data_IF_597217707270
#
_entry.id   IF_597217707270
#
_cell.length_a   1.000
_cell.length_b   1.000
_cell.length_c   1.000
_cell.angle_alpha   90.00
_cell.angle_beta   90.00
_cell.angle_gamma   90.00
#
_symmetry.space_group_name_H-M   'P 1'
#
loop_
_entity.id
_entity.type
_entity.pdbx_description
1 polymer ?
#
# COMPACT_ATOMS: atom_id res chain seq x y z
N UNK A 1 -33.17 8.86 -16.92
CA UNK A 1 -32.67 9.64 -16.08
C UNK A 1 -32.02 8.83 -14.59
N UNK A 2 -31.04 9.29 -14.47
CA UNK A 2 -30.42 8.25 -12.85
C UNK A 2 -30.39 9.05 -11.93
N UNK A 3 -31.27 8.33 -11.85
CA UNK A 3 -31.63 8.81 -9.73
C UNK A 3 -30.37 8.05 -9.22
N UNK A 4 -29.35 9.12 -8.60
CA UNK A 4 -28.54 8.86 -7.92
C UNK A 4 -28.63 8.78 -6.41
N UNK A 5 -28.97 7.74 -5.62
CA UNK A 5 -29.45 7.66 -4.11
C UNK A 5 -27.93 7.56 -3.39
N UNK A 6 -27.75 8.62 -3.11
CA UNK A 6 -26.33 8.55 -1.53
C UNK A 6 -26.63 8.72 -0.76
N UNK A 7 -26.30 7.49 0.27
CA UNK A 7 -26.32 7.74 1.70
C UNK A 7 -24.80 8.23 1.98
N UNK A 8 -24.54 8.87 3.08
CA UNK A 8 -23.16 9.56 4.09
C UNK A 8 -22.54 8.54 4.02
N UNK A 9 -23.03 7.53 4.94
CA UNK A 9 -22.39 5.96 4.74
C UNK A 9 -21.74 5.01 3.70
N UNK A 10 -22.79 5.19 2.43
CA UNK A 10 -22.08 4.83 1.56
C UNK A 10 -20.64 5.51 0.55
N UNK A 11 -21.29 6.55 0.95
CA UNK A 11 -20.16 7.76 0.68
C UNK A 11 -19.11 7.42 1.44
N UNK A 12 -18.93 7.41 2.73
CA UNK A 12 -17.58 7.20 3.15
C UNK A 12 -16.95 6.03 3.19
N UNK A 13 -18.08 4.88 3.27
CA UNK A 13 -17.28 3.73 2.53
C UNK A 13 -16.26 3.74 1.11
N UNK A 14 -16.77 3.96 0.05
CA UNK A 14 -16.31 4.43 -1.12
C UNK A 14 -15.03 5.22 -0.96
N UNK A 15 -15.12 6.41 -0.45
CA UNK A 15 -14.00 7.34 -0.24
C UNK A 15 -12.84 6.12 0.67
N UNK A 16 -13.25 5.66 1.72
CA UNK A 16 -12.34 5.24 2.34
C UNK A 16 -11.47 3.54 1.57
N UNK A 17 -12.88 3.38 0.38
CA UNK A 17 -11.82 2.23 -0.27
C UNK A 17 -10.99 2.38 -1.37
N UNK A 18 -11.22 4.19 -1.84
CA UNK A 18 -10.32 4.16 -2.65
C UNK A 18 -9.22 4.64 -1.92
N UNK A 19 -8.94 5.59 -1.14
CA UNK A 19 -8.28 6.17 -0.32
C UNK A 19 -7.29 4.37 0.16
N UNK A 20 -7.57 3.48 0.64
CA UNK A 20 -6.77 2.18 0.93
C UNK A 20 -6.49 1.20 0.11
N UNK A 21 -7.12 1.19 -1.32
CA UNK A 21 -6.46 0.84 -2.36
C UNK A 21 -5.52 1.86 -2.77
N UNK A 22 -5.30 3.10 -3.19
CA UNK A 22 -4.37 3.78 -3.23
C UNK A 22 -3.34 3.78 -2.69
N UNK A 23 -3.32 3.92 -0.81
CA UNK A 23 -2.30 3.81 0.00
C UNK A 23 -1.82 2.63 -0.04
N UNK A 24 -2.38 1.15 -0.05
CA UNK A 24 -1.40 -0.06 -0.42
C UNK A 24 -0.75 0.17 -1.66
N UNK A 25 -1.33 0.41 -2.57
CA UNK A 25 -0.75 0.53 -4.23
C UNK A 25 0.75 1.12 -4.16
N UNK A 26 0.21 2.31 -3.71
CA UNK A 26 1.52 3.44 -3.52
C UNK A 26 2.78 2.60 -2.29
N UNK A 27 2.23 1.81 -1.70
CA UNK A 27 3.12 0.95 -0.76
C UNK A 27 4.10 0.27 -1.03
N UNK A 28 2.95 -0.68 -2.08
CA UNK A 28 3.91 -1.80 -2.95
C UNK A 28 4.67 -1.00 -3.98
N UNK A 29 4.42 -0.04 -5.08
CA UNK A 29 5.46 0.28 -5.91
C UNK A 29 6.38 1.16 -5.10
N UNK A 30 6.48 1.47 -3.75
CA UNK A 30 7.69 1.89 -3.15
C UNK A 30 9.10 1.50 -2.86
N UNK A 31 10.04 2.07 -2.76
CA UNK A 31 11.12 1.40 -2.79
C UNK A 31 11.64 1.52 -0.83
N UNK A 32 10.55 2.23 -0.26
CA UNK A 32 11.11 2.62 1.38
C UNK A 32 10.36 1.82 2.07
N UNK A 33 10.61 -0.06 2.04
CA UNK A 33 10.36 0.08 3.19
C UNK A 33 11.27 -0.30 3.67
N UNK A 34 12.31 -0.69 3.52
CA UNK A 34 13.75 -0.46 4.37
C UNK A 34 14.67 0.22 3.98
N UNK A 35 15.26 1.17 5.24
CA UNK A 35 16.06 1.95 5.18
C UNK A 35 17.90 1.58 5.81
N UNK A 36 18.30 1.23 5.22
CA UNK A 36 19.94 0.95 5.18
C UNK A 36 20.80 1.68 6.08
N UNK A 37 21.52 1.43 6.29
CA UNK A 37 22.81 2.20 7.43
C UNK A 37 23.16 3.03 6.38
N UNK A 38 23.62 4.31 6.88
CA UNK A 38 24.63 5.38 5.90
C UNK A 38 25.83 4.94 5.84
N UNK A 39 25.89 4.77 4.86
CA UNK A 39 27.25 4.77 3.29
C UNK A 39 27.97 5.89 3.00
N UNK A 40 28.77 5.91 3.14
CA UNK A 40 30.29 7.00 2.67
C UNK A 40 30.41 6.36 1.49
N UNK A 41 29.78 7.35 0.13
CA UNK A 41 30.72 7.05 -1.13
C UNK A 41 32.01 6.82 -1.20
N UNK A 42 32.64 5.75 -1.13
CA UNK A 42 34.78 5.91 -1.51
C UNK A 42 34.47 5.52 -2.70
N UNK A 43 34.16 6.58 -4.06
CA UNK A 43 34.43 6.94 -5.25
C UNK A 43 35.80 6.68 -4.95
N UNK A 44 36.64 5.98 -5.40
CA UNK A 44 38.14 5.37 -6.01
C UNK A 44 38.10 6.16 -6.87
N UNK A 45 38.38 7.64 -6.98
CA UNK A 45 38.99 7.98 -7.77
C UNK A 45 40.17 8.66 -7.15
N UNK A 46 41.11 7.72 -7.98
CA UNK A 46 42.85 8.81 -7.25
C UNK A 46 43.35 9.30 -7.84
N UNK A 47 42.40 10.47 -8.24
CA UNK A 47 43.07 11.89 -8.63
C UNK A 47 42.39 12.87 -8.21
N UNK A 48 42.39 13.91 -7.31
CA UNK A 48 42.30 15.31 -6.70
C UNK A 48 42.39 15.42 -5.69
N UNK A 49 43.16 16.55 -5.11
CA UNK A 49 43.62 17.05 -3.95
C UNK A 49 42.16 17.87 -3.54
N UNK A 50 40.93 17.12 -3.00
CA UNK A 50 39.83 18.11 -2.80
C UNK A 50 39.12 17.48 -1.56
N UNK A 51 38.98 18.12 -0.97
CA UNK A 51 38.07 17.54 0.39
C UNK A 51 36.47 17.48 0.12
N UNK A 52 36.03 16.77 -0.77
CA UNK A 52 34.83 16.47 -0.64
C UNK A 52 33.86 15.95 0.60
N UNK A 53 33.14 16.93 1.09
CA UNK A 53 32.45 16.58 2.24
C UNK A 53 31.09 15.35 1.76
N UNK A 54 32.14 14.30 1.85
CA UNK A 54 31.40 12.85 1.33
C UNK A 54 29.92 13.03 2.35
N UNK A 55 28.91 13.79 2.12
CA UNK A 55 27.36 13.03 3.08
C UNK A 55 27.29 11.89 2.93
N UNK A 56 27.06 11.43 4.02
CA UNK A 56 26.22 9.65 4.24
C UNK A 56 25.38 9.91 3.14
N UNK A 57 24.77 8.74 2.57
CA UNK A 57 23.60 8.37 2.49
C UNK A 57 23.16 7.38 2.41
N UNK A 58 21.81 7.15 2.53
CA UNK A 58 20.97 5.86 3.18
C UNK A 58 19.99 4.80 1.98
N UNK A 59 20.71 3.76 1.52
CA UNK A 59 20.05 3.54 0.88
C UNK A 59 18.68 2.94 1.51
N UNK A 60 17.75 2.89 0.25
CA UNK A 60 16.51 2.16 0.56
C UNK A 60 16.21 0.68 -0.17
N UNK A 61 15.41 -0.26 0.10
CA UNK A 61 15.12 -1.23 0.05
C UNK A 61 13.43 -1.49 -0.27
N UNK A 62 12.73 -1.80 -1.20
CA UNK A 62 11.54 -2.17 -1.16
C UNK A 62 10.96 -3.53 -1.71
N UNK A 63 10.59 -4.32 -1.67
CA UNK A 63 10.04 -5.68 -2.35
C UNK A 63 10.44 -5.77 -3.67
N UNK A 64 11.00 -5.10 -4.90
CA UNK A 64 11.43 -5.28 -5.69
C UNK A 64 12.50 -4.48 -6.36
N UNK A 65 12.45 -2.82 -5.78
CA UNK A 65 12.72 -1.60 -6.21
C UNK A 65 13.75 -1.07 -4.98
N UNK A 66 14.93 -0.44 -5.17
CA UNK A 66 15.87 0.15 -4.69
C UNK A 66 15.94 1.32 -5.27
N UNK A 67 16.27 2.56 -4.20
CA UNK A 67 16.67 3.76 -4.21
C UNK A 67 18.35 3.96 -3.51
N UNK A 68 19.13 4.64 -4.05
CA UNK A 68 20.38 5.42 -3.98
C UNK A 68 20.72 6.44 -3.88
N UNK A 69 20.58 7.42 -2.64
CA UNK A 69 21.24 9.17 -3.57
C UNK A 69 22.54 8.77 -3.95
N UNK A 70 22.77 9.62 -4.98
CA UNK A 70 23.82 10.30 -5.75
C UNK A 70 24.18 11.62 -4.90
N UNK A 71 25.51 12.23 -4.40
CA UNK A 71 25.68 13.38 -4.42
C UNK A 71 26.63 13.56 -5.14
N UNK A 72 26.35 14.77 -6.74
CA UNK A 72 26.93 15.12 -7.10
C UNK A 72 27.78 16.42 -6.95
N UNK A 73 28.53 16.57 -6.78
CA UNK A 73 29.85 17.88 -5.83
C UNK A 73 29.60 18.90 -6.50
N UNK A 74 28.97 19.43 -7.99
CA UNK A 74 28.95 20.20 -8.57
C UNK A 74 27.67 21.41 -8.94
N UNK A 75 26.52 20.82 -8.27
CA UNK A 75 25.25 21.33 -8.80
C UNK A 75 24.22 20.77 -7.41
N UNK A 76 23.45 21.31 -6.93
CA UNK A 76 22.77 21.15 -5.81
C UNK A 76 21.58 20.52 -5.94
N UNK A 77 21.63 19.70 -7.32
CA UNK A 77 20.77 18.57 -7.57
C UNK A 77 21.03 17.19 -6.60
N UNK A 78 20.38 16.91 -5.83
CA UNK A 78 20.41 15.38 -4.94
C UNK A 78 19.76 14.58 -6.57
N UNK A 79 20.64 13.83 -6.87
CA UNK A 79 19.84 12.80 -7.68
C UNK A 79 19.83 11.55 -6.93
N UNK A 80 18.01 11.53 -6.79
CA UNK A 80 17.77 10.03 -6.17
C UNK A 80 17.80 8.57 -7.33
N UNK A 81 18.55 8.15 -7.31
CA UNK A 81 18.52 6.98 -8.55
C UNK A 81 17.63 5.61 -7.93
N UNK A 82 16.44 5.52 -7.95
CA UNK A 82 15.67 4.34 -8.36
C UNK A 82 15.09 3.67 -9.31
N UNK A 83 15.23 2.18 -8.91
CA UNK A 83 14.72 1.09 -10.30
C UNK A 83 14.51 -0.15 -9.43
N UNK A 84 14.56 -1.05 -10.31
CA UNK A 84 14.13 -2.33 -10.10
C UNK A 84 15.46 -3.33 -9.51
N UNK A 85 15.71 -3.70 -8.66
CA UNK A 85 16.76 -4.45 -8.16
C UNK A 85 17.15 -6.15 -8.96
N UNK A 86 15.76 -6.62 -9.67
CA UNK A 86 15.68 -7.99 -9.85
C UNK A 86 15.04 -7.65 -11.19
N UNK A 87 15.34 -8.29 -12.57
CA UNK A 87 15.41 -8.30 -13.61
C UNK A 87 14.25 -9.06 -14.00
N UNK A 88 13.87 -10.13 -12.90
CA UNK A 88 13.12 -11.16 -13.25
C UNK A 88 12.67 -11.42 -11.46
N UNK A 89 11.40 -11.82 -11.68
CA UNK A 89 10.15 -12.54 -10.29
C UNK A 89 11.46 -13.76 -9.70
N UNK A 90 11.99 -14.35 -10.17
CA UNK A 90 12.80 -15.27 -9.31
C UNK A 90 14.04 -14.74 -8.46
N UNK A 91 14.29 -13.50 -8.82
CA UNK A 91 15.65 -12.66 -8.83
C UNK A 91 15.63 -11.99 -7.51
N UNK A 92 14.21 -11.61 -7.07
CA UNK A 92 13.72 -11.17 -5.92
C UNK A 92 14.35 -11.79 -4.56
N UNK A 93 15.07 -10.76 -3.90
CA UNK A 93 15.95 -11.05 -2.59
C UNK A 93 15.56 -12.42 -1.76
N UNK A 94 14.49 -12.92 -1.76
CA UNK A 94 14.46 -14.37 -1.24
C UNK A 94 13.08 -14.99 -1.80
N UNK A 95 12.34 -16.08 -1.39
CA UNK A 95 11.23 -16.77 -1.57
C UNK A 95 10.01 -16.25 -0.97
N UNK A 96 10.79 -15.55 0.43
CA UNK A 96 9.48 -15.17 1.43
C UNK A 96 9.38 -13.94 0.78
N UNK A 97 10.39 -12.76 0.11
CA UNK A 97 9.87 -11.96 -0.43
C UNK A 97 8.73 -11.74 -1.72
N UNK A 98 9.37 -13.01 -2.39
CA UNK A 98 8.51 -13.37 -3.72
C UNK A 98 7.25 -13.67 -3.13
N UNK A 99 7.18 -14.20 -2.26
CA UNK A 99 5.70 -15.07 -1.17
C UNK A 99 4.58 -13.37 -0.93
N UNK A 100 5.88 -12.69 -0.58
CA UNK A 100 5.24 -11.28 0.38
C UNK A 100 4.64 -10.34 -1.24
N UNK A 101 5.42 -10.32 -2.29
CA UNK A 101 5.13 -9.79 -3.62
C UNK A 101 3.77 -10.39 -3.92
N UNK A 102 3.55 -11.44 -4.15
CA UNK A 102 2.18 -12.32 -4.71
C UNK A 102 1.26 -11.93 -3.61
N UNK A 103 1.61 -12.23 -2.30
CA UNK A 103 0.36 -11.98 -1.36
C UNK A 103 -0.44 -10.10 -1.08
N UNK A 104 0.57 -9.68 -1.54
CA UNK A 104 0.25 -7.98 -1.47
C UNK A 104 -0.39 -7.78 -2.70
N UNK A 105 0.01 -8.13 -4.12
CA UNK A 105 -0.51 -7.57 -5.40
C UNK A 105 -1.67 -8.57 -5.49
N UNK A 106 -2.03 -9.51 -4.98
CA UNK A 106 -3.56 -10.52 -4.80
C UNK A 106 -4.58 -9.20 -3.99
N UNK A 107 -4.17 -9.00 -2.88
CA UNK A 107 -5.20 -7.78 -1.96
C UNK A 107 -5.30 -6.82 -2.39
N UNK A 108 -3.91 -6.43 -2.96
CA UNK A 108 -4.62 -5.05 -4.11
C UNK A 108 -5.49 -5.26 -5.39
N UNK A 109 -5.18 -5.92 -5.59
CA UNK A 109 -5.71 -6.31 -6.63
C UNK A 109 -7.26 -6.64 -6.98
N UNK A 110 -7.71 -6.79 -5.33
CA UNK A 110 -8.93 -7.17 -4.89
C UNK A 110 -9.45 -6.00 -4.45
N UNK A 111 -8.42 -5.12 -3.79
CA UNK A 111 -9.09 -3.51 -3.38
C UNK A 111 -9.62 -2.95 -4.31
N UNK A 112 -8.47 -2.63 -5.68
CA UNK A 112 -8.53 -1.72 -6.61
C UNK A 112 -10.22 -2.29 -7.15
N UNK A 113 -10.43 -3.50 -7.65
CA UNK A 113 -11.45 -3.92 -8.49
C UNK A 113 -12.87 -3.08 -7.16
N UNK A 114 -12.73 -3.77 -5.97
CA UNK A 114 -13.55 -3.69 -4.84
C UNK A 114 -14.07 -1.51 -4.86
N UNK A 115 -12.77 -0.88 -5.34
CA UNK A 115 -12.87 0.53 -5.69
C UNK A 115 -13.50 0.96 -6.60
N UNK A 116 -13.11 0.11 -7.68
CA UNK A 116 -14.13 0.29 -8.86
C UNK A 116 -15.46 0.48 -9.25
N UNK A 117 -16.09 -0.79 -8.39
CA UNK A 117 -17.33 -1.17 -8.10
C UNK A 117 -17.90 -0.39 -7.34
N UNK A 118 -17.24 0.11 -6.51
CA UNK A 118 -18.01 1.31 -5.44
C UNK A 118 -17.88 2.80 -6.10
N UNK A 119 -17.27 2.84 -6.62
CA UNK A 119 -17.51 4.14 -7.30
C UNK A 119 -18.77 3.67 -8.88
N UNK A 120 -18.79 2.82 -9.32
CA UNK A 120 -19.68 2.25 -10.06
C UNK A 120 -21.22 1.97 -9.78
N UNK A 121 -21.01 1.56 -8.21
CA UNK A 121 -22.55 1.60 -7.83
C UNK A 121 -23.04 2.78 -7.33
N UNK A 122 -22.13 4.01 -6.98
CA UNK A 122 -23.00 5.40 -6.69
C UNK A 122 -23.58 5.73 -8.35
N UNK A 123 -22.91 5.12 -9.24
CA UNK A 123 -23.40 6.15 -10.63
C UNK A 123 -24.70 5.17 -10.96
N UNK A 124 -24.87 3.94 -10.94
CA UNK A 124 -25.90 3.07 -11.11
C UNK A 124 -26.57 2.52 -10.20
N UNK A 125 -26.66 3.04 -8.59
CA UNK A 125 -27.40 2.16 -7.86
C UNK A 125 -29.01 2.38 -8.12
N UNK A 126 -29.27 1.92 -9.05
CA UNK A 126 -30.88 1.88 -9.51
C UNK A 126 -31.54 0.71 -9.90
N UNK A 127 -30.16 -0.35 -9.35
CA UNK A 127 -30.53 -1.72 -10.13
C UNK A 127 -30.19 -2.86 -9.57
N UNK A 128 -29.19 -2.18 -8.37
CA UNK A 128 -28.75 -3.76 -7.67
C UNK A 128 -28.48 -3.62 -6.05
N UNK A 129 -29.71 -3.35 -5.24
CA UNK A 129 -29.64 -2.74 -4.19
C UNK A 129 -29.32 -3.46 -3.00
N UNK A 130 -29.27 -4.93 -2.81
CA UNK A 130 -28.96 -5.27 -1.87
C UNK A 130 -27.75 -6.56 -1.27
N UNK A 131 -27.14 -6.69 -2.28
CA UNK A 131 -26.35 -7.38 -2.63
C UNK A 131 -24.76 -7.40 -2.69
N UNK A 132 -24.69 -6.48 -3.36
CA UNK A 132 -23.06 -5.36 -3.59
C UNK A 132 -21.96 -5.23 -2.59
N UNK A 133 -23.20 -4.55 -1.53
CA UNK A 133 -21.93 -4.06 -0.64
C UNK A 133 -21.76 -5.30 0.64
N UNK A 134 -22.31 -6.53 0.83
CA UNK A 134 -21.78 -7.51 1.50
C UNK A 134 -20.68 -8.50 0.83
N UNK A 135 -21.15 -8.19 -0.61
CA UNK A 135 -19.95 -8.83 -1.38
C UNK A 135 -18.53 -8.50 -1.42
N UNK A 136 -18.99 -6.83 -1.44
CA UNK A 136 -17.55 -6.11 -1.89
C UNK A 136 -16.89 -5.86 -0.33
N UNK A 137 -17.53 -6.10 1.10
CA UNK A 137 -17.23 -6.13 2.40
C UNK A 137 -16.49 -7.50 2.66
N UNK A 138 -17.11 -9.03 2.22
CA UNK A 138 -16.28 -9.67 2.49
C UNK A 138 -15.51 -9.73 1.50
N UNK A 139 -15.26 -9.02 -0.21
CA UNK A 139 -13.90 -9.58 -0.63
C UNK A 139 -12.84 -8.21 -0.35
N UNK A 140 -12.84 -7.60 0.36
CA UNK A 140 -12.10 -6.90 1.57
C UNK A 140 -11.59 -7.41 2.86
N UNK A 141 -12.46 -7.81 3.61
CA UNK A 141 -11.68 -8.97 4.43
C UNK A 141 -10.94 -9.99 3.80
N UNK A 142 -11.33 -10.77 2.54
CA UNK A 142 -10.57 -11.55 1.66
C UNK A 142 -8.60 -10.88 1.67
N UNK A 143 -8.96 -9.53 0.91
CA UNK A 143 -8.06 -8.41 0.83
C UNK A 143 -7.08 -8.96 1.85
N UNK A 144 -7.47 -8.24 2.72
CA UNK A 144 -6.88 -7.93 4.12
C UNK A 144 -6.50 -9.10 4.68
N UNK A 145 -7.04 -10.27 4.54
CA UNK A 145 -6.08 -11.50 4.78
C UNK A 145 -5.19 -11.88 4.08
N UNK A 146 -5.07 -11.55 2.83
CA UNK A 146 -3.91 -11.47 1.90
C UNK A 146 -2.66 -10.63 2.03
N UNK A 147 -3.28 -9.18 2.53
CA UNK A 147 -2.21 -8.37 3.01
C UNK A 147 -1.78 -8.77 4.07
N UNK A 148 -2.58 -8.98 5.47
CA UNK A 148 -1.54 -9.69 6.74
C UNK A 148 -0.83 -11.05 6.05
N UNK A 149 -0.95 -11.59 5.36
CA UNK A 149 0.30 -12.85 4.74
C UNK A 149 1.19 -12.46 4.41
N UNK A 150 1.40 -11.38 3.35
CA UNK A 150 2.12 -10.74 2.88
C UNK A 150 3.15 -10.11 3.64
N UNK A 151 2.27 -8.80 4.49
CA UNK A 151 2.86 -8.12 5.98
C UNK A 151 3.66 -9.06 6.83
N UNK A 152 3.43 -10.79 7.41
CA UNK A 152 3.98 -11.20 8.10
C UNK A 152 5.09 -12.15 7.55
N UNK A 153 5.05 -12.26 6.01
CA UNK A 153 6.12 -12.83 5.44
C UNK A 153 7.68 -11.71 5.16
N UNK A 154 7.07 -11.00 5.43
CA UNK A 154 8.04 -9.78 4.82
C UNK A 154 9.36 -9.70 5.40
N UNK A 155 8.78 -9.45 7.09
CA UNK A 155 10.15 -9.91 8.20
C UNK A 155 10.88 -11.01 8.15
N UNK A 156 9.94 -12.08 7.78
CA UNK A 156 10.31 -13.53 7.72
C UNK A 156 12.05 -13.81 6.60
N UNK A 157 11.92 -12.62 5.62
CA UNK A 157 12.63 -12.48 4.55
C UNK A 157 14.19 -11.59 5.01
N UNK A 158 14.26 -10.82 5.90
CA UNK A 158 15.12 -10.27 6.32
C UNK A 158 16.19 -10.62 6.54
N UNK A 159 16.54 -12.32 6.74
CA UNK A 159 17.57 -12.88 6.69
C UNK A 159 18.24 -13.03 5.28
N UNK A 160 17.82 -12.57 3.87
CA UNK A 160 18.49 -13.16 2.47
C UNK A 160 19.57 -12.08 2.48
N UNK A 161 20.48 -12.56 2.34
CA UNK A 161 21.60 -12.28 1.30
C UNK A 161 21.25 -10.39 1.17
N UNK A 162 20.77 -10.12 0.44
CA UNK A 162 20.47 -9.28 -0.25
C UNK A 162 20.04 -8.22 1.01
N UNK A 163 19.56 -8.45 2.04
CA UNK A 163 18.62 -7.44 3.30
C UNK A 163 19.72 -7.52 3.86
N UNK A 164 20.70 -8.43 4.12
CA UNK A 164 21.73 -8.61 4.92
C UNK A 164 23.35 -7.35 4.45
N UNK A 165 22.94 -7.62 3.21
CA UNK A 165 24.03 -6.59 2.77
C UNK A 165 23.66 -4.95 2.72
N UNK A 166 22.30 -4.44 3.18
CA UNK A 166 22.03 -3.33 3.63
C UNK A 166 21.72 -3.04 4.59
N UNK A 167 21.29 -4.46 5.79
CA UNK A 167 20.98 -4.25 7.09
C UNK A 167 22.01 -4.72 8.02
N UNK A 168 23.38 -5.06 7.43
CA UNK A 168 24.28 -5.62 7.87
C UNK A 168 24.34 -7.01 8.43
N UNK A 169 25.54 -7.86 9.18
CA UNK A 169 25.33 -9.25 9.45
C UNK A 169 24.41 -9.70 10.63
N UNK A 170 24.20 -8.46 11.10
CA UNK A 170 22.70 -8.87 12.35
C UNK A 170 21.64 -8.91 11.95
N UNK A 171 21.47 -9.24 10.35
CA UNK A 171 20.30 -8.79 10.05
C UNK A 171 19.95 -10.57 10.43
N UNK A 172 18.45 -10.97 10.21
CA UNK A 172 17.68 -12.19 10.20
C UNK A 172 16.58 -12.26 10.07
N UNK A 173 16.11 -13.58 10.36
CA UNK A 173 14.39 -13.39 10.04
C UNK A 173 13.98 -12.72 11.58
N UNK A 174 12.79 -12.01 10.90
CA UNK A 174 12.15 -10.78 12.60
C UNK A 174 13.47 -10.09 12.72
N UNK A 175 14.60 -10.29 12.60
CA UNK A 175 15.59 -9.34 12.83
C UNK A 175 16.35 -8.15 11.93
N UNK A 176 16.03 -6.76 12.21
CA UNK A 176 16.23 -6.04 11.33
C UNK A 176 17.49 -5.39 11.09
N UNK A 177 18.70 -6.09 12.11
CA UNK A 177 20.04 -5.44 11.98
C UNK A 177 20.09 -3.93 12.13
N UNK A 178 20.60 -3.30 11.62
CA UNK A 178 21.62 -1.86 11.78
C UNK A 178 20.41 -1.44 10.58
N UNK A 179 18.96 -1.65 9.91
CA UNK A 179 18.35 -1.25 8.90
C UNK A 179 17.11 -0.38 10.16
N UNK A 180 16.47 0.54 9.73
CA UNK A 180 15.21 0.86 10.24
C UNK A 180 13.58 0.84 9.52
N UNK A 181 12.13 0.68 9.53
CA UNK A 181 11.29 0.34 8.76
C UNK A 181 10.92 1.69 7.78
N UNK A 182 11.04 1.53 7.02
CA UNK A 182 10.74 2.72 6.26
C UNK A 182 9.24 3.12 6.55
N UNK A 183 8.54 4.36 5.46
CA UNK A 183 7.00 4.86 5.85
C UNK A 183 6.77 3.74 4.70
N UNK A 184 6.62 2.89 3.83
CA UNK A 184 6.23 1.90 2.63
C UNK A 184 5.41 0.76 3.81
N UNK A 185 6.21 0.48 5.10
CA UNK A 185 6.19 -0.57 5.79
C UNK A 185 4.56 -0.18 6.68
N UNK A 186 5.04 0.71 7.14
CA UNK A 186 3.64 1.38 8.12
C UNK A 186 2.20 2.02 7.36
N UNK A 187 2.78 2.04 6.13
CA UNK A 187 1.60 2.46 5.59
C UNK A 187 0.69 1.44 4.81
N UNK A 188 1.51 0.24 4.57
CA UNK A 188 1.11 -1.03 4.44
C UNK A 188 0.21 -1.49 5.41
N UNK A 189 0.76 -1.37 6.69
CA UNK A 189 0.06 -1.94 8.25
C UNK A 189 -1.14 -1.24 8.37
N UNK A 190 -0.91 0.38 8.34
CA UNK A 190 -2.35 1.48 7.91
C UNK A 190 -3.18 0.62 7.35
N UNK A 191 -3.09 0.52 6.11
CA UNK A 191 -3.96 0.27 4.78
C UNK A 191 -4.35 -0.99 5.00
N UNK A 192 -3.78 -2.06 5.37
CA UNK A 192 -4.35 -3.42 5.83
C UNK A 192 -5.32 -3.47 7.14
N UNK A 193 -5.48 -2.33 8.26
CA UNK A 193 -6.50 -2.26 9.18
C UNK A 193 -7.37 -1.48 8.36
N UNK A 194 -6.89 -0.59 7.81
CA UNK A 194 -8.30 0.48 7.37
C UNK A 194 -9.10 -0.48 5.90
N UNK A 195 -8.35 -1.61 5.71
CA UNK A 195 -9.21 -2.26 5.23
C UNK A 195 -10.21 -3.14 5.50
N UNK A 196 -9.84 -3.49 6.82
CA UNK A 196 -11.23 -4.50 7.99
C UNK A 196 -11.88 -3.22 8.40
N UNK A 197 -11.66 -2.29 8.53
CA UNK A 197 -12.47 -0.90 8.64
C UNK A 197 -13.28 -0.49 7.48
N UNK A 198 -13.04 -0.81 6.34
CA UNK A 198 -14.01 -0.63 5.41
C UNK A 198 -14.79 -2.03 5.44
N UNK A 199 -14.55 -3.27 5.51
CA UNK A 199 -15.50 -4.47 5.37
C UNK A 199 -16.58 -4.32 6.07
N UNK A 200 -16.47 -3.96 7.77
CA UNK A 200 -17.26 -3.28 8.89
C UNK A 200 -17.87 -2.51 8.19
N UNK A 201 -17.44 -1.18 7.79
CA UNK A 201 -18.46 -0.25 7.46
C UNK A 201 -19.14 -0.78 5.82
N UNK A 202 -18.97 -1.48 5.09
CA UNK A 202 -19.61 -2.12 4.05
C UNK A 202 -20.85 -2.69 4.35
N UNK A 203 -20.52 -3.45 5.72
CA UNK A 203 -22.07 -3.90 6.31
C UNK A 203 -22.96 -2.81 6.53
N UNK A 204 -22.33 -2.03 7.27
CA UNK A 204 -23.55 -0.87 7.96
C UNK A 204 -23.60 0.41 6.84
N UNK A 205 -23.26 0.44 5.73
CA UNK A 205 -23.67 1.41 4.49
C UNK A 205 -24.76 0.19 3.63
N UNK A 206 -24.71 -1.26 3.89
CA UNK A 206 -26.08 -1.73 3.57
C UNK A 206 -27.03 -1.51 4.46
N UNK A 207 -27.41 -1.61 5.55
CA UNK A 207 -28.61 -1.48 6.67
C UNK A 207 -28.51 -0.17 6.19
N UNK A 208 -27.77 0.73 6.51
CA UNK A 208 -28.31 2.11 6.27
C UNK A 208 -29.18 2.30 5.09
N UNK A 209 -28.83 1.82 3.75
CA UNK A 209 -29.08 1.88 2.73
C UNK A 209 -30.74 1.08 2.21
N UNK A 210 -30.79 0.29 3.24
CA UNK A 210 -31.89 -0.87 3.49
C UNK A 210 -33.06 -0.33 4.45
N UNK A 211 -32.66 0.44 5.07
CA UNK A 211 -33.39 1.18 5.95
C UNK A 211 -35.20 1.87 5.69
N UNK A 212 -35.99 1.51 6.11
CA UNK A 212 -37.58 2.05 5.67
C UNK A 212 -37.34 3.85 5.53
N UNK A 213 -36.72 4.25 6.44
CA UNK A 213 -36.43 6.10 6.44
C UNK A 213 -35.85 6.07 5.14
N UNK A 214 -34.91 5.50 4.70
CA UNK A 214 -34.31 5.75 3.46
C UNK A 214 -35.29 5.57 2.00
N UNK A 215 -36.45 4.21 2.33
CA UNK A 215 -37.23 4.36 1.35
C UNK A 215 -38.12 5.28 1.37
N UNK A 216 -38.32 6.08 2.53
CA UNK A 216 -39.95 6.95 2.61
C UNK A 216 -39.18 7.80 1.96
N UNK A 217 -37.42 8.40 2.16
CA UNK A 217 -37.58 9.65 1.91
C UNK A 217 -36.63 9.99 0.02
N UNK A 218 -36.79 8.06 -0.66
CA UNK A 218 -36.81 8.38 -2.05
C UNK A 218 -37.74 8.52 -2.77
N UNK A 219 -38.81 8.13 -1.71
CA UNK A 219 -40.35 8.25 -2.16
C UNK A 219 -40.75 9.51 -2.58
N UNK A 220 -40.24 10.94 -1.62
CA UNK A 220 -40.18 11.91 -1.67
C UNK A 220 -38.90 12.60 -2.54
N UNK A 221 -38.75 11.93 -3.11
CA UNK A 221 -37.60 12.45 -4.68
C UNK A 221 -36.32 12.96 -3.96
N UNK A 222 -36.29 12.80 -2.59
CA UNK A 222 -34.74 13.15 -2.62
C UNK A 222 -33.60 12.13 -3.29
N UNK A 223 -32.24 13.09 -3.10
CA UNK A 223 -31.50 12.65 -4.30
C UNK A 223 -29.87 11.70 -3.51
N UNK A 224 -30.06 12.93 -1.74
CA UNK A 224 -29.18 12.82 -1.50
C UNK A 224 -29.53 12.89 0.22
N UNK A 225 -29.06 11.73 0.93
CA UNK A 225 -29.97 11.31 2.18
C UNK A 225 -29.01 10.85 3.15
N UNK A 226 -28.76 12.21 4.15
CA UNK A 226 -27.62 11.69 5.22
C UNK A 226 -28.56 11.61 6.29
N UNK A 227 -28.41 10.38 6.69
CA UNK A 227 -29.22 9.63 7.83
C UNK A 227 -27.73 9.54 8.82
N UNK A 228 -27.53 10.16 9.74
CA UNK A 228 -26.76 9.91 10.90
C UNK A 228 -26.96 8.37 11.90
#
# INVERSE_FOLDING_TARGET
MCHVIVTCRSMLWTLLSIVVAFAELIAFLSADWLIGTAKSSSSVDMDSRTEASQQPYHPTLGIYSRCIRISHVHHSNRDTLCGPYAESFNEIASGFWQATAIFLAFGIVILCIVAFISVFTMCVQSIMKKSIFNVCGLLQGIAGLFLILGLILYPAGWGSQKAINYCGHYASAYKLGECSLGWAFYTAIGGTVLTFICAVFSAQAEIATSSDKVQEEIEEGKNLICLL
#
